data_IF_404711787140
#
_entry.id   IF_404711787140
#
_cell.length_a   1.000
_cell.length_b   1.000
_cell.length_c   1.000
_cell.angle_alpha   90.00
_cell.angle_beta   90.00
_cell.angle_gamma   90.00
#
_symmetry.space_group_name_H-M   'P 1'
#
loop_
_entity.id
_entity.type
_entity.pdbx_description
1 polymer ?
#
# COMPACT_ATOMS: atom_id res chain seq x y z
N UNK A 1 -6.58 35.87 4.16
CA UNK A 1 -5.66 36.35 5.00
C UNK A 1 -5.57 38.47 4.51
N UNK A 2 -5.78 38.31 3.57
CA UNK A 2 -5.70 39.91 2.91
C UNK A 2 -6.73 40.72 3.55
N UNK A 3 -8.04 40.80 4.30
CA UNK A 3 -9.29 41.02 4.46
C UNK A 3 -8.74 41.68 6.13
N UNK A 4 -8.28 40.61 7.16
CA UNK A 4 -7.39 41.15 8.34
C UNK A 4 -6.47 41.64 8.17
N UNK A 5 -5.52 41.97 7.26
CA UNK A 5 -4.50 43.16 7.09
C UNK A 5 -5.63 44.72 6.51
N UNK A 6 -6.28 44.25 5.76
CA UNK A 6 -6.90 45.69 5.12
C UNK A 6 -7.84 46.05 6.70
N UNK A 7 -8.50 45.57 7.26
CA UNK A 7 -9.19 45.70 8.27
C UNK A 7 -8.61 47.07 9.58
N UNK A 8 -7.14 46.10 10.00
CA UNK A 8 -5.98 46.48 10.95
C UNK A 8 -5.73 47.71 10.40
N UNK A 9 -5.53 47.89 9.03
CA UNK A 9 -4.80 49.29 8.41
C UNK A 9 -5.75 50.68 8.40
N UNK A 10 -7.51 49.77 8.60
CA UNK A 10 -8.31 51.38 8.29
C UNK A 10 -8.79 51.58 9.44
N UNK A 11 -8.34 51.24 10.91
CA UNK A 11 -8.54 51.12 12.46
C UNK A 11 -7.66 51.92 13.26
N UNK A 12 -6.19 51.61 12.30
CA UNK A 12 -5.26 52.21 12.82
C UNK A 12 -5.34 53.75 13.00
N UNK A 13 -5.30 54.70 13.62
CA UNK A 13 -5.30 56.24 13.29
C UNK A 13 -3.98 56.89 13.44
N UNK A 14 -2.84 56.02 14.14
CA UNK A 14 -1.48 56.29 14.36
C UNK A 14 -0.64 55.02 13.73
N UNK A 15 0.51 56.20 12.72
CA UNK A 15 1.66 54.47 12.43
C UNK A 15 2.36 54.55 12.90
N UNK A 16 1.87 53.15 14.04
CA UNK A 16 3.33 52.89 14.96
C UNK A 16 4.01 51.71 14.40
N UNK A 17 5.33 51.38 14.40
CA UNK A 17 6.70 51.11 13.60
C UNK A 17 6.54 49.64 14.36
N UNK A 18 6.11 49.31 15.77
CA UNK A 18 5.89 48.15 16.35
C UNK A 18 4.19 47.68 15.86
N UNK A 19 3.66 48.30 15.22
CA UNK A 19 2.58 47.25 14.81
C UNK A 19 2.87 47.12 13.48
N UNK A 20 4.17 47.12 12.75
CA UNK A 20 4.67 46.92 11.03
C UNK A 20 5.55 45.87 11.63
N UNK A 21 6.25 45.98 12.57
CA UNK A 21 6.93 44.95 12.99
C UNK A 21 6.87 43.46 13.43
N UNK A 22 4.78 43.88 13.90
CA UNK A 22 4.59 42.94 14.42
C UNK A 22 3.92 41.59 13.69
N UNK A 23 3.20 42.23 12.28
CA UNK A 23 2.68 41.82 11.21
C UNK A 23 3.28 41.14 10.44
N UNK A 24 4.94 41.79 10.09
CA UNK A 24 5.66 41.48 9.45
C UNK A 24 6.51 40.03 9.83
N UNK A 25 6.81 39.93 11.43
CA UNK A 25 6.79 38.82 12.72
C UNK A 25 6.08 37.41 12.44
N UNK A 26 4.57 37.88 12.31
CA UNK A 26 3.15 36.95 12.61
C UNK A 26 3.58 36.01 10.76
N UNK A 27 3.69 37.22 10.10
CA UNK A 27 3.87 36.40 8.12
C UNK A 27 4.93 35.89 8.31
N UNK A 28 6.31 36.03 8.46
CA UNK A 28 7.04 35.01 8.75
C UNK A 28 6.77 34.00 9.28
N UNK A 29 6.08 33.49 10.62
CA UNK A 29 5.68 32.89 11.22
C UNK A 29 5.23 32.03 10.31
N UNK A 30 4.19 32.36 9.84
CA UNK A 30 3.06 31.92 8.90
C UNK A 30 3.38 30.76 7.94
N UNK A 31 4.54 31.53 6.97
CA UNK A 31 4.87 31.26 5.81
C UNK A 31 6.13 30.23 6.66
N UNK A 32 7.18 30.57 7.39
CA UNK A 32 7.86 29.53 8.10
C UNK A 32 7.15 28.13 8.25
N UNK A 33 6.14 28.17 8.75
CA UNK A 33 5.38 26.88 9.03
C UNK A 33 5.01 26.21 7.82
N UNK A 34 4.20 27.06 7.02
CA UNK A 34 3.88 26.70 5.67
C UNK A 34 4.69 25.70 4.58
N UNK A 35 6.07 26.85 4.72
CA UNK A 35 7.35 26.41 3.93
C UNK A 35 7.76 24.78 4.71
N UNK A 36 7.88 24.46 6.17
CA UNK A 36 7.99 23.39 6.65
C UNK A 36 7.31 21.84 6.16
N UNK A 37 5.97 22.41 6.29
CA UNK A 37 4.43 21.46 6.18
C UNK A 37 4.72 20.87 4.82
N UNK A 38 5.11 22.67 3.76
CA UNK A 38 5.16 21.62 2.50
C UNK A 38 6.15 20.67 1.94
N UNK A 39 7.20 21.20 2.65
CA UNK A 39 8.67 20.32 2.89
C UNK A 39 8.59 18.76 3.11
N UNK A 40 7.55 18.57 3.99
CA UNK A 40 7.21 17.28 4.92
C UNK A 40 6.36 16.42 4.37
N UNK A 41 5.32 17.01 3.65
CA UNK A 41 4.71 16.52 2.94
C UNK A 41 4.83 15.17 1.52
N UNK A 42 5.51 16.08 0.92
CA UNK A 42 6.14 15.04 -0.17
C UNK A 42 6.94 13.89 -0.11
N UNK A 43 7.62 13.60 0.94
CA UNK A 43 8.52 12.89 1.88
C UNK A 43 7.57 11.78 2.07
N UNK A 44 6.52 12.14 3.06
CA UNK A 44 5.69 11.38 3.48
C UNK A 44 4.96 10.30 2.29
N UNK A 45 4.62 10.94 1.10
CA UNK A 45 4.08 10.22 -0.14
C UNK A 45 5.08 9.46 -0.93
N UNK A 46 5.96 9.28 -0.38
CA UNK A 46 7.27 8.79 -1.05
C UNK A 46 7.38 7.75 -0.93
N UNK A 47 7.15 7.46 1.20
CA UNK A 47 7.44 6.58 1.93
C UNK A 47 6.10 5.70 1.76
N UNK A 48 5.22 6.32 1.83
CA UNK A 48 3.88 5.67 1.42
C UNK A 48 3.99 4.57 -0.09
N UNK A 49 4.72 5.30 -1.03
CA UNK A 49 4.66 4.52 -1.69
C UNK A 49 6.14 3.65 -2.25
N UNK A 50 6.71 3.69 -1.51
CA UNK A 50 7.71 2.59 -1.04
C UNK A 50 7.38 1.50 -0.63
N UNK A 51 6.59 1.88 0.36
CA UNK A 51 5.87 0.36 1.01
C UNK A 51 5.47 -0.21 0.34
N UNK A 52 4.39 0.33 -0.25
CA UNK A 52 3.28 -0.40 -1.31
C UNK A 52 3.77 -0.94 -2.17
N UNK A 53 5.49 -0.52 -3.25
CA UNK A 53 5.92 -1.08 -3.83
C UNK A 53 6.74 -2.75 -3.24
N UNK A 54 7.22 -2.09 -2.14
CA UNK A 54 7.94 -3.37 -1.41
C UNK A 54 6.84 -4.53 -0.95
N UNK A 55 5.99 -4.56 -0.63
CA UNK A 55 4.85 -5.42 -0.17
C UNK A 55 4.38 -6.10 -1.60
N UNK A 56 3.71 -5.17 -2.34
CA UNK A 56 3.37 -6.21 -3.24
C UNK A 56 4.71 -6.58 -4.27
N UNK A 57 5.82 -6.38 -4.85
CA UNK A 57 6.61 -7.04 -4.51
C UNK A 57 7.64 -8.38 -4.08
N UNK A 58 7.22 -7.97 -2.82
CA UNK A 58 7.09 -9.49 -1.68
C UNK A 58 6.22 -10.64 -1.63
N UNK A 59 4.94 -10.15 -2.07
CA UNK A 59 3.80 -10.93 -2.47
C UNK A 59 3.72 -11.79 -4.14
N UNK A 60 4.19 -10.74 -5.06
CA UNK A 60 4.54 -11.31 -5.91
C UNK A 60 5.69 -12.45 -6.11
N UNK A 61 6.87 -12.18 -5.55
CA UNK A 61 8.01 -13.18 -5.59
C UNK A 61 7.77 -14.34 -4.87
N UNK A 62 6.72 -14.50 -3.78
CA UNK A 62 6.32 -15.67 -3.19
C UNK A 62 5.55 -16.40 -3.88
N UNK A 63 4.44 -15.97 -4.48
CA UNK A 63 3.86 -15.73 -5.24
C UNK A 63 4.24 -16.95 -6.66
N UNK A 64 5.26 -16.56 -7.38
CA UNK A 64 5.64 -17.03 -8.44
C UNK A 64 6.51 -18.15 -8.11
N UNK A 65 7.28 -18.10 -6.70
CA UNK A 65 8.01 -19.55 -6.21
C UNK A 65 7.21 -20.39 -6.09
N UNK A 66 5.91 -20.39 -5.33
CA UNK A 66 4.64 -21.33 -5.22
C UNK A 66 4.17 -22.06 -6.89
N UNK A 67 4.08 -20.82 -7.31
CA UNK A 67 3.58 -20.97 -8.88
C UNK A 67 4.93 -21.81 -9.41
N UNK A 68 6.28 -22.00 -9.69
CA UNK A 68 7.24 -22.56 -9.82
C UNK A 68 7.13 -24.38 -9.06
N UNK A 69 6.90 -24.57 -7.79
CA UNK A 69 7.10 -25.39 -7.19
C UNK A 69 5.68 -26.11 -7.36
N UNK A 70 4.51 -25.88 -7.67
CA UNK A 70 3.64 -26.49 -7.91
C UNK A 70 3.62 -27.07 -9.50
N UNK A 71 4.83 -26.85 -10.38
CA UNK A 71 4.91 -27.72 -11.85
C UNK A 71 5.75 -28.78 -11.67
N UNK A 72 7.13 -28.45 -10.39
CA UNK A 72 8.31 -28.89 -10.75
C UNK A 72 8.62 -29.84 -9.22
N UNK A 73 7.58 -29.48 -8.85
CA UNK A 73 7.37 -30.81 -7.31
C UNK A 73 8.52 -30.00 -6.60
N UNK A 74 8.90 -29.28 -6.74
CA UNK A 74 10.37 -29.22 -5.60
C UNK A 74 9.76 -28.36 -4.53
N UNK A 75 10.56 -29.07 -3.17
CA UNK A 75 10.21 -28.61 -1.86
C UNK A 75 10.71 -26.80 -1.92
N UNK A 76 9.46 -26.40 -1.38
CA UNK A 76 9.97 -24.91 -1.08
C UNK A 76 10.08 -24.61 0.45
N UNK A 77 11.13 -23.59 0.85
CA UNK A 77 10.83 -23.46 2.02
C UNK A 77 10.60 -21.51 1.94
N UNK A 78 9.44 -20.65 1.84
CA UNK A 78 8.86 -19.76 1.87
C UNK A 78 8.84 -19.16 3.32
N UNK A 79 8.97 -19.72 4.51
CA UNK A 79 8.64 -19.49 5.87
C UNK A 79 9.57 -17.80 6.37
N UNK A 80 10.55 -17.70 5.70
CA UNK A 80 11.68 -16.47 5.95
C UNK A 80 11.12 -14.87 5.07
N UNK A 81 10.34 -15.45 3.93
CA UNK A 81 9.78 -14.65 2.74
C UNK A 81 8.27 -14.38 3.42
N UNK A 82 7.67 -15.09 4.17
CA UNK A 82 6.44 -14.76 4.83
C UNK A 82 6.81 -13.76 6.31
N UNK A 83 7.84 -14.47 6.93
CA UNK A 83 8.28 -13.39 8.13
C UNK A 83 8.82 -11.85 7.28
N UNK A 84 9.46 -11.48 6.55
CA UNK A 84 9.76 -10.74 5.76
C UNK A 84 8.97 -9.78 5.67
N UNK A 85 7.83 -9.91 4.61
CA UNK A 85 6.44 -9.47 4.06
C UNK A 85 5.51 -9.08 5.54
N UNK A 86 5.72 -10.07 6.36
CA UNK A 86 4.86 -9.66 8.05
C UNK A 86 5.64 -8.30 8.66
N UNK A 87 6.75 -8.43 8.59
CA UNK A 87 7.17 -7.22 9.32
C UNK A 87 7.50 -6.27 8.30
N UNK A 88 7.16 -6.15 7.02
CA UNK A 88 7.31 -4.82 6.21
C UNK A 88 5.61 -4.31 6.41
N UNK A 89 4.53 -4.91 6.16
CA UNK A 89 3.24 -4.78 6.50
C UNK A 89 2.72 -4.19 8.17
N UNK A 90 3.94 -4.48 8.81
CA UNK A 90 3.64 -4.26 10.48
C UNK A 90 4.48 -2.96 10.61
N UNK A 91 5.44 -2.78 9.87
CA UNK A 91 6.20 -1.22 9.68
C UNK A 91 5.40 -0.47 9.02
N UNK A 92 4.91 -0.52 7.26
CA UNK A 92 3.63 0.02 6.73
C UNK A 92 2.42 0.64 7.41
N UNK A 93 2.21 -0.34 8.30
CA UNK A 93 1.08 -0.10 8.99
C UNK A 93 1.26 1.05 10.25
N UNK A 94 2.70 1.05 10.96
CA UNK A 94 2.85 1.47 11.84
C UNK A 94 3.14 3.22 11.28
N UNK A 95 3.81 3.31 9.91
CA UNK A 95 4.03 4.37 9.28
C UNK A 95 2.62 5.64 8.78
N UNK A 96 1.40 4.21 8.61
CA UNK A 96 0.43 4.67 8.04
C UNK A 96 -0.65 5.50 9.14
N UNK A 97 -0.54 4.41 10.74
CA UNK A 97 -1.11 5.41 11.78
C UNK A 97 -0.19 6.92 11.95
N UNK A 98 0.60 6.22 11.93
CA UNK A 98 1.65 7.85 12.59
C UNK A 98 1.42 8.85 11.55
N UNK A 99 1.18 8.51 10.04
CA UNK A 99 1.09 9.73 9.59
C UNK A 99 -0.67 10.21 9.48
N UNK A 100 -1.71 9.10 9.70
CA UNK A 100 -3.13 9.66 9.93
C UNK A 100 -3.17 10.36 11.09
N UNK A 101 -2.41 10.53 12.19
CA UNK A 101 -2.66 11.27 13.50
C UNK A 101 -1.81 12.73 12.91
N UNK A 102 -0.83 13.10 11.93
CA UNK A 102 -0.58 14.29 12.07
C UNK A 102 -1.14 14.72 10.96
N UNK A 103 -1.92 14.36 10.28
CA UNK A 103 -2.37 14.67 8.69
C UNK A 103 -4.35 14.40 8.37
N UNK A 104 -5.08 15.50 8.49
CA UNK A 104 -6.28 15.44 7.84
C UNK A 104 -6.97 15.03 6.37
N UNK A 105 -5.59 14.45 5.71
CA UNK A 105 -6.21 13.62 4.57
C UNK A 105 -6.84 12.89 4.09
N UNK A 106 -7.23 12.66 3.09
CA UNK A 106 -8.08 11.37 2.87
C UNK A 106 -7.87 10.28 2.64
N UNK A 107 -6.68 10.58 2.16
CA UNK A 107 -5.72 9.77 0.90
C UNK A 107 -5.13 8.85 2.56
N UNK A 108 -4.58 9.07 3.33
CA UNK A 108 -4.02 8.41 4.64
C UNK A 108 -5.09 7.20 4.57
N UNK A 109 -6.43 7.17 5.10
CA UNK A 109 -7.51 6.15 4.96
C UNK A 109 -7.57 5.29 4.04
N UNK A 110 -7.29 5.82 2.80
CA UNK A 110 -7.12 4.70 1.72
C UNK A 110 -5.74 4.17 2.04
N UNK A 111 -4.73 4.38 2.48
CA UNK A 111 -3.69 3.73 2.55
C UNK A 111 -3.63 3.00 3.85
N UNK A 112 -4.24 2.85 4.43
CA UNK A 112 -4.40 2.03 6.06
C UNK A 112 -5.40 0.74 5.53
N UNK A 113 -6.37 0.66 4.61
CA UNK A 113 -7.26 -0.10 4.39
C UNK A 113 -6.35 -0.58 3.29
N UNK A 114 -5.38 -0.61 2.14
CA UNK A 114 -4.34 -0.58 1.36
C UNK A 114 -3.53 -1.67 2.19
N UNK A 115 -3.00 -1.96 3.34
CA UNK A 115 -2.09 -2.21 3.93
C UNK A 115 -3.23 -3.58 4.47
N UNK A 116 -4.45 -3.28 5.17
CA UNK A 116 -5.13 -4.09 5.77
C UNK A 116 -5.58 -5.21 5.12
N UNK A 117 -6.02 -5.00 3.51
CA UNK A 117 -6.40 -5.66 2.74
C UNK A 117 -4.87 -6.64 2.21
N UNK A 118 -3.90 -5.83 2.38
CA UNK A 118 -2.54 -7.11 1.74
C UNK A 118 -2.13 -8.13 3.12
N UNK A 119 -2.45 -7.51 4.40
CA UNK A 119 -2.26 -8.22 5.24
C UNK A 119 -3.36 -9.66 5.31
N UNK A 120 -4.72 -9.74 5.04
CA UNK A 120 -5.69 -10.56 4.78
C UNK A 120 -4.85 -11.53 4.00
N UNK A 121 -5.01 -10.72 2.48
CA UNK A 121 -3.85 -11.62 1.22
C UNK A 121 -3.29 -12.56 1.61
N UNK A 122 -2.07 -11.86 2.59
CA UNK A 122 -0.55 -12.49 3.50
C UNK A 122 -1.43 -13.90 4.19
N UNK A 123 -2.14 -14.08 5.13
CA UNK A 123 -2.94 -14.71 5.65
C UNK A 123 -3.25 -16.21 4.72
N UNK A 124 -4.11 -15.63 3.34
CA UNK A 124 -4.70 -16.20 2.37
C UNK A 124 -2.98 -17.31 1.91
N UNK A 125 -2.46 -16.16 1.56
CA UNK A 125 -1.16 -17.18 0.61
C UNK A 125 -0.22 -18.17 1.86
N UNK A 126 -0.65 -17.60 3.04
CA UNK A 126 0.04 -18.59 4.41
C UNK A 126 -1.15 -19.93 3.99
N UNK A 127 -1.95 -19.63 3.37
CA UNK A 127 -2.82 -20.73 4.36
C UNK A 127 -2.67 -21.79 2.61
N UNK A 128 -2.96 -21.10 1.26
CA UNK A 128 -2.03 -21.80 0.07
C UNK A 128 -1.40 -22.53 0.18
N UNK A 129 -0.23 -21.22 0.61
CA UNK A 129 1.34 -22.33 1.12
C UNK A 129 1.62 -23.83 1.61
N UNK A 130 0.55 -23.51 2.82
CA UNK A 130 0.82 -24.74 3.80
C UNK A 130 -0.26 -25.63 3.26
N UNK A 131 -1.02 -25.54 2.03
CA UNK A 131 -1.94 -26.76 1.65
C UNK A 131 -0.87 -27.48 0.33
N UNK A 132 0.02 -26.45 -0.28
CA UNK A 132 0.79 -26.81 -1.13
C UNK A 132 2.14 -27.82 -0.89
N UNK A 133 2.41 -27.83 0.56
CA UNK A 133 3.35 -28.48 1.12
C UNK A 133 2.86 -29.97 1.33
N UNK A 134 1.77 -30.00 1.15
CA UNK A 134 0.80 -31.29 1.54
C UNK A 134 0.74 -32.02 0.37
N UNK A 135 1.18 -31.55 -1.00
CA UNK A 135 1.34 -32.14 -2.37
C UNK A 135 2.30 -33.25 -2.55
N UNK A 136 1.89 -34.36 -2.62
CA UNK A 136 3.17 -35.12 -2.58
C UNK A 136 3.64 -35.46 -4.01
N UNK A 137 2.64 -35.06 -4.89
CA UNK A 137 2.85 -35.42 -6.60
C UNK A 137 2.64 -34.52 -6.97
N UNK A 138 2.94 -34.40 -7.88
CA UNK A 138 2.20 -32.97 -9.38
C UNK A 138 1.11 -33.38 -9.54
N UNK A 139 -0.46 -33.02 -9.73
CA UNK A 139 -1.19 -32.97 -10.37
C UNK A 139 -1.11 -32.73 -11.46
N UNK A 140 -2.33 -33.06 -12.27
CA UNK A 140 -2.98 -32.88 -13.48
C UNK A 140 -3.41 -31.30 -13.85
N UNK A 141 -3.81 -31.05 -13.06
CA UNK A 141 -4.47 -29.45 -12.57
C UNK A 141 -3.71 -28.63 -11.78
N UNK A 142 -1.99 -29.35 -11.42
CA UNK A 142 -1.58 -28.01 -10.81
C UNK A 142 -0.96 -26.96 -12.10
N UNK A 143 -0.63 -27.31 -13.90
CA UNK A 143 -0.40 -26.64 -14.51
C UNK A 143 -1.31 -25.31 -14.49
N UNK A 144 -2.41 -25.39 -14.89
CA UNK A 144 -3.82 -24.26 -14.73
C UNK A 144 -3.37 -23.59 -13.73
N UNK A 145 -3.20 -23.92 -12.24
CA UNK A 145 -3.42 -23.22 -11.00
C UNK A 145 -2.03 -22.66 -10.87
N UNK A 146 -1.09 -23.20 -11.07
CA UNK A 146 0.58 -22.52 -11.75
C UNK A 146 0.24 -21.12 -12.13
N UNK A 147 -0.39 -21.48 -13.89
CA UNK A 147 -0.74 -20.25 -14.35
C UNK A 147 -1.62 -19.48 -13.88
N UNK A 148 -1.95 -19.65 -13.32
CA UNK A 148 -3.36 -18.49 -12.87
C UNK A 148 -2.31 -17.81 -11.45
N UNK A 149 -1.93 -18.87 -11.12
CA UNK A 149 -0.91 -17.94 -9.93
C UNK A 149 0.01 -16.81 -10.27
N UNK A 150 0.74 -17.11 -11.23
CA UNK A 150 1.64 -16.43 -12.19
C UNK A 150 1.21 -15.28 -12.76
N UNK A 151 -0.33 -15.50 -13.60
CA UNK A 151 -1.11 -14.21 -13.54
C UNK A 151 -1.46 -13.23 -12.53
N UNK A 152 -2.02 -13.59 -11.44
CA UNK A 152 -2.20 -13.15 -10.03
C UNK A 152 -0.68 -11.91 -9.77
N UNK A 153 0.45 -12.55 -9.70
CA UNK A 153 1.69 -12.33 -9.29
C UNK A 153 1.71 -10.89 -10.69
N UNK A 154 2.11 -11.10 -11.72
CA UNK A 154 2.29 -10.13 -13.11
C UNK A 154 0.99 -8.97 -12.83
N UNK A 155 -0.24 -9.42 -12.54
CA UNK A 155 -1.40 -8.61 -12.58
C UNK A 155 -1.75 -7.53 -11.31
N UNK A 156 -0.36 -7.88 -10.03
CA UNK A 156 -0.68 -7.64 -8.52
C UNK A 156 -0.67 -5.98 -9.08
N UNK A 157 0.28 -5.41 -9.70
CA UNK A 157 0.46 -4.14 -9.65
C UNK A 157 -0.90 -3.21 -10.63
N UNK A 158 -1.28 -3.83 -11.62
CA UNK A 158 -2.59 -3.66 -12.66
C UNK A 158 -3.81 -2.76 -11.85
N UNK A 159 -4.11 -1.53 -12.34
CA UNK A 159 -5.22 -0.93 -11.83
C UNK A 159 -6.57 -1.73 -12.40
N UNK A 160 -7.62 -2.26 -11.77
CA UNK A 160 -9.01 -2.94 -12.16
C UNK A 160 -8.58 -4.56 -12.55
N UNK A 161 -7.40 -5.00 -12.08
CA UNK A 161 -7.46 -6.44 -12.59
C UNK A 161 -8.19 -7.47 -12.10
N UNK A 162 -9.58 -7.12 -10.85
CA UNK A 162 -10.26 -7.59 -10.46
C UNK A 162 -11.43 -8.77 -11.33
N UNK A 163 -11.82 -7.69 -12.11
CA UNK A 163 -12.80 -8.58 -13.10
C UNK A 163 -12.31 -9.53 -14.05
N UNK A 164 -10.76 -9.38 -14.73
CA UNK A 164 -10.16 -9.92 -15.72
C UNK A 164 -9.65 -11.40 -14.35
N UNK A 165 -9.40 -11.61 -13.53
CA UNK A 165 -8.67 -12.63 -12.76
C UNK A 165 -9.90 -13.03 -12.23
N UNK A 166 -11.76 -12.50 -11.99
CA UNK A 166 -12.70 -13.49 -11.94
C UNK A 166 -13.22 -14.02 -12.98
N UNK A 167 -13.25 -13.68 -13.90
CA UNK A 167 -13.37 -14.05 -15.58
C UNK A 167 -12.37 -15.60 -15.32
N UNK A 168 -11.44 -15.01 -15.29
CA UNK A 168 -10.49 -16.89 -15.64
C UNK A 168 -10.55 -17.79 -14.10
N UNK A 169 -10.88 -17.52 -13.00
CA UNK A 169 -11.32 -18.36 -12.32
C UNK A 169 -12.69 -18.73 -12.03
N UNK A 170 -13.74 -18.36 -12.84
CA UNK A 170 -14.52 -18.78 -13.27
C UNK A 170 -14.42 -19.89 -14.18
N UNK A 171 -14.04 -19.21 -15.15
CA UNK A 171 -13.76 -20.42 -16.27
C UNK A 171 -13.16 -21.83 -16.14
N UNK A 172 -11.96 -21.28 -14.93
CA UNK A 172 -11.24 -22.78 -14.71
C UNK A 172 -12.30 -23.46 -13.44
N UNK A 173 -13.16 -23.10 -12.56
CA UNK A 173 -14.64 -23.29 -12.17
C UNK A 173 -15.28 -24.57 -12.49
N UNK A 174 -15.43 -23.96 -14.20
CA UNK A 174 -16.93 -24.68 -14.77
C UNK A 174 -15.98 -25.55 -15.44
N UNK A 175 -14.48 -25.51 -16.01
CA UNK A 175 -13.98 -26.57 -16.71
C UNK A 175 -13.83 -27.56 -15.80
N UNK A 176 -13.43 -27.72 -14.68
CA UNK A 176 -12.90 -28.90 -13.26
C UNK A 176 -14.12 -29.14 -12.96
N UNK A 177 -15.20 -28.57 -12.78
CA UNK A 177 -17.10 -29.41 -12.31
C UNK A 177 -17.41 -30.30 -13.36
N UNK A 178 -17.19 -29.77 -14.70
CA UNK A 178 -17.55 -30.83 -15.71
C UNK A 178 -16.90 -31.94 -16.36
N UNK A 179 -15.19 -32.00 -15.91
CA UNK A 179 -14.65 -33.25 -15.83
C UNK A 179 -14.52 -34.36 -14.85
N UNK A 180 -15.20 -34.96 -14.93
CA UNK A 180 -15.49 -36.22 -13.45
C UNK A 180 -13.90 -36.93 -13.39
#
# INVERSE_FOLDING_TARGET
MSTVLVTHFWTAHSFHYTLIINEFLLLCIGVGIAVVINLYMPRMIHIIKQDQEEIDNSMKQILLQMSSSLIHGHEIDLEADFQFLQNRLSQALAHAYQYMNNTLSSDMRYYVRFIELRKNQQGLLKRVYRNLLKIQFVPSQAFPVSRFMKRIAESMQDYNNAEFLLSILSEMRKFYKTTP
#
